data_IF_989283176397
#
_entry.id   IF_989283176397
#
_cell.length_a   1.000
_cell.length_b   1.000
_cell.length_c   1.000
_cell.angle_alpha   90.00
_cell.angle_beta   90.00
_cell.angle_gamma   90.00
#
_symmetry.space_group_name_H-M   'P 1'
#
loop_
_entity.id
_entity.type
_entity.pdbx_description
1 polymer ?
#
# COMPACT_ATOMS: atom_id res chain seq x y z
N UNK A 1 17.69 -3.28 8.11
CA UNK A 1 17.61 -2.40 8.84
C UNK A 1 16.99 -0.89 8.51
N UNK A 2 15.68 -0.66 8.99
CA UNK A 2 15.36 0.61 8.67
C UNK A 2 15.96 1.92 8.45
N UNK A 3 15.87 2.45 7.82
CA UNK A 3 16.61 4.18 7.38
C UNK A 3 15.80 5.43 7.18
N UNK A 4 16.39 6.24 7.95
CA UNK A 4 16.00 7.49 7.29
C UNK A 4 16.49 8.22 5.86
N UNK A 5 15.46 8.46 4.93
CA UNK A 5 15.92 8.51 4.14
C UNK A 5 16.23 10.19 3.34
N UNK A 6 14.95 10.77 3.96
CA UNK A 6 15.32 12.26 4.18
C UNK A 6 14.21 13.02 5.06
N UNK A 7 14.02 13.94 5.43
CA UNK A 7 13.23 14.73 6.52
C UNK A 7 11.96 14.09 5.78
N UNK A 8 11.18 13.92 7.10
CA UNK A 8 9.78 12.72 7.09
C UNK A 8 10.24 11.73 5.97
N UNK A 9 10.99 11.15 5.78
CA UNK A 9 10.89 9.69 4.53
C UNK A 9 11.66 8.79 4.90
N UNK A 10 10.98 7.73 4.87
CA UNK A 10 12.14 6.18 5.40
C UNK A 10 11.85 5.58 4.85
N UNK A 11 12.30 4.23 4.73
CA UNK A 11 12.72 3.02 4.08
C UNK A 11 12.53 2.14 4.94
N UNK A 12 11.68 1.16 5.03
CA UNK A 12 12.04 -0.10 5.68
C UNK A 12 11.56 -1.17 4.95
N UNK A 13 12.84 -2.07 4.98
CA UNK A 13 12.94 -3.19 3.91
C UNK A 13 12.43 -4.67 4.93
N UNK A 14 10.90 -4.48 4.72
CA UNK A 14 9.82 -5.57 4.62
C UNK A 14 8.58 -4.98 3.70
N UNK A 15 7.32 -5.56 3.90
CA UNK A 15 6.32 -5.70 3.53
C UNK A 15 5.53 -4.18 3.49
N UNK A 16 4.65 -4.15 2.55
CA UNK A 16 3.74 -2.60 3.22
C UNK A 16 3.55 -2.57 4.42
N UNK A 17 2.73 -3.39 4.82
CA UNK A 17 2.05 -4.06 6.43
C UNK A 17 3.17 -3.90 7.37
N UNK A 18 4.42 -4.38 7.36
CA UNK A 18 5.80 -4.18 8.19
C UNK A 18 6.26 -2.33 8.14
N UNK A 19 6.18 -1.92 7.06
CA UNK A 19 6.05 -0.28 6.89
C UNK A 19 5.08 0.39 7.49
N UNK A 20 3.96 0.15 7.27
CA UNK A 20 2.64 0.51 8.31
C UNK A 20 3.27 0.82 9.86
N UNK A 21 4.00 -0.71 10.56
CA UNK A 21 3.83 -0.95 11.61
C UNK A 21 4.61 -0.08 12.66
N UNK A 22 5.96 -0.07 11.27
CA UNK A 22 6.96 0.79 11.58
C UNK A 22 6.74 2.09 11.40
N UNK A 23 6.04 3.03 10.88
CA UNK A 23 5.71 3.94 10.53
C UNK A 23 4.69 4.17 11.79
N UNK A 24 3.43 3.56 12.32
CA UNK A 24 2.45 4.08 13.37
C UNK A 24 3.21 4.01 14.97
N UNK A 25 4.05 2.73 14.84
CA UNK A 25 4.30 2.39 16.25
C UNK A 25 6.02 2.58 16.63
N UNK A 26 6.10 3.40 15.87
CA UNK A 26 8.03 3.59 15.55
C UNK A 26 7.80 5.05 15.94
N UNK A 27 7.77 5.74 14.43
CA UNK A 27 7.93 6.68 14.13
C UNK A 27 7.18 8.62 14.49
N UNK A 28 5.42 7.71 13.98
CA UNK A 28 4.49 8.69 14.57
C UNK A 28 3.93 8.55 16.25
N UNK A 29 4.72 7.25 16.98
CA UNK A 29 3.87 6.81 17.87
C UNK A 29 3.31 7.90 19.40
N UNK A 30 3.91 9.62 18.95
CA UNK A 30 3.53 10.16 20.14
C UNK A 30 2.75 11.72 19.17
N UNK A 31 2.80 11.31 17.80
CA UNK A 31 1.72 11.97 16.79
C UNK A 31 1.30 11.11 16.12
N UNK A 32 0.22 10.56 16.25
CA UNK A 32 -0.03 9.67 15.04
C UNK A 32 -0.93 9.94 14.21
N UNK A 33 -1.19 9.49 13.26
CA UNK A 33 -2.06 10.09 11.69
C UNK A 33 -2.90 10.12 12.25
N UNK A 34 -4.09 11.17 11.04
CA UNK A 34 -5.10 11.18 11.31
C UNK A 34 -5.60 10.30 10.00
N UNK A 35 -4.97 9.97 8.73
CA UNK A 35 -5.67 9.15 7.74
C UNK A 35 -3.93 8.19 7.26
N UNK A 36 -4.03 7.16 6.78
CA UNK A 36 -3.07 6.53 6.60
C UNK A 36 -3.39 6.23 4.34
N UNK A 37 -2.50 6.55 3.76
CA UNK A 37 -2.44 6.39 2.47
C UNK A 37 -1.54 5.59 1.92
N UNK A 38 -2.23 4.44 1.23
CA UNK A 38 -1.12 3.00 0.65
C UNK A 38 -0.98 3.13 -1.26
N UNK A 39 0.11 3.87 -1.64
CA UNK A 39 0.48 3.78 -3.18
C UNK A 39 1.15 4.77 -3.37
N UNK A 40 0.93 5.17 -4.77
CA UNK A 40 0.25 4.85 -5.86
C UNK A 40 0.96 3.66 -6.12
N UNK A 41 -0.24 2.40 -6.42
CA UNK A 41 0.52 1.31 -6.92
C UNK A 41 1.00 1.51 -8.58
N UNK A 42 1.32 0.67 -9.50
CA UNK A 42 1.72 0.80 -10.81
C UNK A 42 0.89 -0.45 -11.20
N UNK A 43 -0.25 -0.38 -11.44
CA UNK A 43 -1.35 -1.67 -11.88
C UNK A 43 -2.42 -1.22 -11.00
N UNK A 44 -3.51 -2.07 -11.38
CA UNK A 44 -5.21 -2.21 -10.87
C UNK A 44 -4.90 -3.50 -9.69
N UNK A 45 -5.46 -3.05 -8.05
CA UNK A 45 -5.10 -4.30 -7.44
C UNK A 45 -7.33 -3.88 -7.85
N UNK A 46 -7.82 -4.63 -8.92
CA UNK A 46 -8.94 -5.41 -9.36
C UNK A 46 -9.69 -6.66 -8.67
N UNK A 47 -10.51 -7.16 -9.12
CA UNK A 47 -11.36 -8.56 -8.51
C UNK A 47 -9.97 -8.96 -7.85
N UNK A 48 -9.42 -10.51 -7.85
CA UNK A 48 -8.71 -11.35 -6.97
C UNK A 48 -7.35 -10.27 -6.43
N UNK A 49 -7.30 -9.81 -7.56
CA UNK A 49 -5.07 -9.28 -6.88
C UNK A 49 -5.87 -8.28 -5.67
N UNK A 50 -6.95 -7.69 -5.10
CA UNK A 50 -6.74 -7.08 -4.42
C UNK A 50 -6.80 -8.06 -3.21
N UNK A 51 -6.72 -9.15 -3.27
CA UNK A 51 -6.85 -10.10 -1.94
C UNK A 51 -4.95 -10.05 -0.99
N UNK A 52 -4.45 -10.05 -2.41
CA UNK A 52 -2.47 -10.61 -2.41
C UNK A 52 -1.94 -8.86 -2.69
N UNK A 53 -2.46 -7.57 -2.36
CA UNK A 53 -2.39 -6.55 -3.15
C UNK A 53 -1.79 -6.17 -1.48
N UNK A 54 -0.39 -5.79 -1.50
CA UNK A 54 0.31 -5.33 -0.34
C UNK A 54 -0.49 -3.53 -0.01
N UNK A 55 -0.93 -2.63 -1.09
CA UNK A 55 -0.96 -1.65 -0.94
C UNK A 55 -2.70 -1.87 -0.58
N UNK A 56 -3.47 -3.10 -0.76
CA UNK A 56 -4.36 -3.05 -0.06
C UNK A 56 -4.51 -3.27 1.40
N UNK A 57 -3.36 -4.35 1.53
CA UNK A 57 -3.22 -4.72 2.55
C UNK A 57 -3.15 -4.52 3.75
N UNK A 58 -2.28 -3.14 3.84
CA UNK A 58 -1.56 -1.55 4.37
C UNK A 58 -2.49 -0.67 4.38
N UNK A 59 -3.01 -0.34 3.57
CA UNK A 59 -4.41 0.60 4.25
C UNK A 59 -5.67 -0.44 4.75
N UNK A 60 -6.36 -1.24 4.98
CA UNK A 60 -6.91 -2.25 5.65
C UNK A 60 -5.90 -2.54 6.95
N UNK A 61 -5.04 -2.88 7.03
CA UNK A 61 -4.39 -2.68 8.30
C UNK A 61 -4.13 -1.88 9.61
N UNK A 62 -4.45 -0.36 8.93
CA UNK A 62 -4.53 0.67 9.59
C UNK A 62 -5.88 1.11 9.99
N UNK A 63 -6.80 0.72 9.09
CA UNK A 63 -8.64 0.33 9.58
C UNK A 63 -8.69 -0.40 10.65
N UNK A 64 -7.78 -1.61 10.64
CA UNK A 64 -8.01 -2.78 12.04
C UNK A 64 -7.48 -2.02 13.02
N UNK A 65 -6.81 -1.15 13.21
CA UNK A 65 -5.65 -0.50 14.38
C UNK A 65 -6.79 0.64 14.81
N UNK A 66 -7.82 1.17 13.96
CA UNK A 66 -8.32 2.05 14.56
C UNK A 66 -8.28 3.37 13.61
N UNK A 67 -7.47 3.67 12.33
CA UNK A 67 -7.06 4.51 11.60
C UNK A 67 -7.89 4.91 10.44
N UNK A 68 -8.41 5.52 9.92
CA UNK A 68 -8.81 6.13 8.28
C UNK A 68 -7.92 5.13 7.75
N UNK A 69 -7.84 4.73 6.62
CA UNK A 69 -7.51 3.88 5.31
C UNK A 69 -8.07 4.18 4.28
N UNK A 70 -6.92 4.61 3.25
CA UNK A 70 -7.35 4.59 1.70
C UNK A 70 -6.24 3.80 0.86
N UNK A 71 -6.66 3.50 -0.59
CA UNK A 71 -5.44 2.76 -1.42
C UNK A 71 -5.47 3.19 -2.43
N UNK A 72 -4.44 3.99 -2.97
CA UNK A 72 -4.82 4.31 -4.18
C UNK A 72 -3.42 3.64 -5.75
N UNK A 73 -4.21 3.52 -6.79
CA UNK A 73 -3.50 3.02 -7.92
C UNK A 73 -3.76 3.60 -9.25
N UNK A 74 -2.94 3.53 -10.45
CA UNK A 74 -2.92 3.96 -11.58
C UNK A 74 -3.85 3.37 -12.23
N UNK A 75 -4.96 3.75 -13.17
CA UNK A 75 -5.10 2.88 -14.25
C UNK A 75 -5.11 3.37 -15.36
N UNK A 76 -3.82 3.41 -16.23
CA UNK A 76 -3.53 3.63 -17.25
C UNK A 76 -3.76 2.97 -18.59
N UNK A 77 -4.73 3.26 -19.21
CA UNK A 77 -5.05 2.02 -20.79
C UNK A 77 -3.76 1.89 -21.06
N UNK A 78 -4.30 0.55 -21.12
CA UNK A 78 -3.76 -0.70 -21.71
C UNK A 78 -2.65 -0.71 -23.43
N UNK A 79 -2.24 0.72 -23.18
CA UNK A 79 -0.91 0.45 -24.48
C UNK A 79 0.01 0.23 -24.39
N UNK A 80 0.25 -1.19 -24.11
CA UNK A 80 1.75 -2.47 -23.99
C UNK A 80 2.18 -2.83 -23.13
N UNK A 81 1.04 -3.64 -21.94
CA UNK A 81 1.28 -4.59 -21.44
C UNK A 81 -0.28 -5.23 -21.07
N UNK A 82 0.22 -6.52 -21.44
CA UNK A 82 -1.22 -7.57 -21.58
C UNK A 82 -2.55 -7.22 -21.34
N UNK A 83 -3.37 -7.83 -22.11
CA UNK A 83 -4.59 -8.10 -22.20
C UNK A 83 -5.83 -8.21 -21.21
N UNK A 84 -6.88 -7.75 -21.05
CA UNK A 84 -7.69 -8.27 -19.94
C UNK A 84 -7.97 -9.29 -19.99
N UNK A 85 -7.74 -9.77 -20.79
CA UNK A 85 -8.25 -11.28 -20.93
C UNK A 85 -7.36 -12.29 -20.57
N UNK A 86 -6.01 -11.65 -20.57
CA UNK A 86 -5.12 -12.85 -19.48
C UNK A 86 -5.22 -12.16 -18.30
N UNK A 87 -5.59 -11.02 -18.28
CA UNK A 87 -5.44 -10.85 -16.36
C UNK A 87 -6.79 -11.71 -15.83
N UNK A 88 -8.06 -11.65 -16.21
CA UNK A 88 -9.40 -12.71 -16.21
C UNK A 88 -9.17 -14.12 -15.64
N UNK A 89 -8.29 -14.88 -16.93
CA UNK A 89 -7.97 -16.17 -17.14
C UNK A 89 -7.26 -16.35 -15.53
N UNK A 90 -6.62 -15.76 -14.49
CA UNK A 90 -5.79 -16.57 -13.47
C UNK A 90 -6.10 -15.53 -12.43
N UNK A 91 -7.14 -14.60 -12.31
CA UNK A 91 -8.70 -14.60 -11.33
C UNK A 91 -8.87 -15.62 -10.28
#
# INVERSE_FOLDING_TARGET
MSKKAADKRYCFPGTPADALDFGLWGVLKDAPPDLVISGVNDGPNTGMAQVNSGTVSAAARAIRYGFPGDCRQYWLPIHGRRDEEQMAEHA
#
